data_IF_619176097818
#
_entry.id   IF_619176097818
#
_cell.length_a   1.000
_cell.length_b   1.000
_cell.length_c   1.000
_cell.angle_alpha   90.00
_cell.angle_beta   90.00
_cell.angle_gamma   90.00
#
_symmetry.space_group_name_H-M   'P 1'
#
loop_
_entity.id
_entity.type
_entity.pdbx_description
1 polymer ?
#
# COMPACT_ATOMS: atom_id res chain seq x y z
N UNK A 1 -43.41 16.03 12.70
CA UNK A 1 -41.99 15.40 12.71
C UNK A 1 -41.04 14.80 11.76
N UNK A 2 -40.55 15.10 11.09
CA UNK A 2 -40.42 13.50 10.52
C UNK A 2 -39.69 12.87 11.18
N UNK A 3 -40.35 11.44 10.88
CA UNK A 3 -40.30 10.11 11.44
C UNK A 3 -38.25 10.10 11.04
N UNK A 4 -37.70 9.68 11.76
CA UNK A 4 -36.22 9.25 12.50
C UNK A 4 -36.55 8.03 11.35
N UNK A 5 -35.64 8.72 10.36
CA UNK A 5 -35.26 7.84 9.22
C UNK A 5 -34.06 7.02 9.42
N UNK A 6 -34.55 5.32 9.83
CA UNK A 6 -33.68 5.17 9.88
C UNK A 6 -32.09 5.29 9.26
N UNK A 7 -31.09 5.44 9.82
CA UNK A 7 -29.75 5.77 9.26
C UNK A 7 -29.21 4.65 8.16
N UNK A 8 -28.66 4.63 6.85
CA UNK A 8 -28.65 3.51 6.32
C UNK A 8 -27.26 2.90 6.64
N UNK A 9 -26.95 2.01 7.37
CA UNK A 9 -26.10 1.66 7.74
C UNK A 9 -25.76 0.13 6.61
N UNK A 10 -24.40 0.13 5.86
CA UNK A 10 -23.61 -1.22 4.76
C UNK A 10 -23.98 -2.35 5.88
N UNK A 11 -23.99 -3.66 5.55
CA UNK A 11 -23.30 -4.50 6.41
C UNK A 11 -22.17 -4.41 6.68
N UNK A 12 -21.54 -5.20 8.22
CA UNK A 12 -19.85 -5.35 8.24
C UNK A 12 -19.80 -6.11 7.22
N UNK A 13 -18.49 -6.34 6.82
CA UNK A 13 -17.80 -7.44 5.85
C UNK A 13 -17.98 -8.76 6.68
N UNK A 14 -17.73 -10.14 5.98
CA UNK A 14 -17.72 -10.90 6.86
C UNK A 14 -16.48 -11.43 7.71
N UNK A 15 -16.35 -12.42 8.62
CA UNK A 15 -15.60 -12.41 9.41
C UNK A 15 -14.39 -13.18 8.35
N UNK A 16 -12.84 -12.43 8.96
CA UNK A 16 -11.57 -12.72 8.00
C UNK A 16 -11.26 -14.38 8.95
N UNK A 17 -10.97 -14.99 7.70
CA UNK A 17 -10.30 -16.52 8.18
C UNK A 17 -9.35 -16.07 9.02
N UNK A 18 -9.60 -17.33 10.18
CA UNK A 18 -8.84 -17.26 11.15
C UNK A 18 -7.84 -18.19 11.19
N UNK A 19 -6.81 -18.38 11.39
CA UNK A 19 -5.55 -18.86 11.58
C UNK A 19 -5.68 -20.92 11.42
N UNK A 20 -6.38 -21.17 12.39
CA UNK A 20 -7.25 -22.42 12.72
C UNK A 20 -7.77 -22.81 11.32
N UNK A 21 -8.48 -21.88 11.22
CA UNK A 21 -9.43 -22.49 10.08
C UNK A 21 -8.24 -22.56 8.37
N UNK A 22 -7.20 -21.60 8.58
CA UNK A 22 -6.55 -21.94 7.35
C UNK A 22 -5.30 -22.96 7.40
N UNK A 23 -5.27 -23.01 9.18
CA UNK A 23 -4.00 -24.36 8.94
C UNK A 23 -4.98 -25.91 8.82
N UNK A 24 -6.01 -26.07 9.18
CA UNK A 24 -6.69 -26.78 8.88
C UNK A 24 -7.15 -27.51 7.61
N UNK A 25 -6.80 -25.98 6.02
CA UNK A 25 -7.28 -26.10 5.12
C UNK A 25 -5.66 -27.32 4.14
N UNK A 26 -6.80 -28.23 3.44
CA UNK A 26 -5.81 -29.12 2.73
C UNK A 26 -5.42 -28.28 1.52
N UNK A 27 -6.46 -27.90 0.97
CA UNK A 27 -6.26 -27.31 -0.63
C UNK A 27 -5.96 -25.83 -0.72
N UNK A 28 -4.46 -25.57 -0.63
CA UNK A 28 -4.53 -24.24 -1.23
C UNK A 28 -4.70 -23.90 -2.55
N UNK A 29 -5.03 -22.68 -3.14
CA UNK A 29 -5.09 -22.37 -4.02
C UNK A 29 -4.25 -22.09 -5.05
N UNK A 30 -4.04 -22.36 -6.20
CA UNK A 30 -2.54 -22.05 -7.28
C UNK A 30 -1.93 -20.75 -7.43
N UNK A 31 -1.07 -20.66 -7.07
CA UNK A 31 -0.44 -19.54 -6.87
C UNK A 31 -0.22 -18.59 -7.90
N UNK A 32 -0.82 -18.59 -9.24
CA UNK A 32 -0.90 -17.80 -10.41
C UNK A 32 -2.54 -17.19 -10.01
N UNK A 33 -3.14 -18.08 -9.86
CA UNK A 33 -4.54 -17.67 -9.32
C UNK A 33 -4.63 -16.87 -8.20
N UNK A 34 -4.04 -16.75 -7.25
CA UNK A 34 -3.95 -15.85 -6.00
C UNK A 34 -3.48 -14.57 -6.51
N UNK A 35 -2.19 -14.83 -7.39
CA UNK A 35 -1.61 -13.45 -7.88
C UNK A 35 -2.36 -12.94 -8.91
N UNK A 36 -3.01 -13.39 -9.89
CA UNK A 36 -4.01 -12.93 -10.69
C UNK A 36 -5.19 -12.07 -9.74
N UNK A 37 -5.86 -12.40 -8.76
CA UNK A 37 -6.93 -11.95 -8.06
C UNK A 37 -6.33 -10.02 -7.09
N UNK A 38 -4.76 -10.97 -6.50
CA UNK A 38 -4.16 -9.48 -5.74
C UNK A 38 -3.84 -8.48 -6.78
N UNK A 39 -3.47 -8.28 -8.07
CA UNK A 39 -3.00 -7.78 -9.10
C UNK A 39 -4.21 -7.10 -9.44
N UNK A 40 -5.65 -8.03 -9.98
CA UNK A 40 -6.54 -7.49 -10.16
C UNK A 40 -7.58 -6.28 -9.31
N UNK A 41 -7.58 -6.61 -7.92
CA UNK A 41 -8.38 -6.33 -6.69
C UNK A 41 -7.38 -5.24 -6.47
N UNK A 42 -5.86 -4.70 -6.27
CA UNK A 42 -4.81 -3.94 -6.14
C UNK A 42 -5.26 -2.79 -7.23
N UNK A 43 -4.71 -3.28 -8.60
CA UNK A 43 -5.12 -2.43 -9.59
C UNK A 43 -6.55 -1.47 -9.48
N UNK A 44 -7.62 -2.31 -9.40
CA UNK A 44 -8.87 -1.59 -8.93
C UNK A 44 -8.89 -0.81 -8.48
N UNK A 45 -8.46 -0.70 -7.06
CA UNK A 45 -8.77 0.04 -5.73
C UNK A 45 -7.13 1.02 -6.22
N UNK A 46 -6.51 0.88 -6.73
CA UNK A 46 -5.62 1.99 -6.76
C UNK A 46 -6.06 2.89 -7.82
N UNK A 47 -7.07 2.46 -8.90
CA UNK A 47 -7.91 3.01 -10.46
C UNK A 47 -8.60 4.09 -9.42
N UNK A 48 -9.48 3.33 -8.26
CA UNK A 48 -10.39 3.64 -7.31
C UNK A 48 -9.70 5.38 -6.93
N UNK A 49 -8.41 4.79 -5.78
CA UNK A 49 -8.45 7.02 -5.47
C UNK A 49 -8.22 7.46 -6.44
N UNK A 50 -7.89 7.63 -7.79
CA UNK A 50 -7.67 8.18 -8.88
C UNK A 50 -8.99 8.89 -9.60
N UNK A 51 -9.44 8.34 -9.56
CA UNK A 51 -10.92 8.43 -9.71
C UNK A 51 -11.79 9.58 -9.09
N UNK A 52 -12.24 8.93 -7.59
CA UNK A 52 -12.93 9.53 -6.79
C UNK A 52 -12.26 10.52 -5.51
N UNK A 53 -12.67 11.60 -5.03
CA UNK A 53 -12.60 11.98 -3.62
C UNK A 53 -13.22 11.85 -2.77
N UNK A 54 -14.40 10.67 -2.96
CA UNK A 54 -15.24 10.07 -1.83
C UNK A 54 -14.60 9.68 -0.30
N UNK A 55 -13.21 9.55 -0.72
CA UNK A 55 -12.54 8.51 0.13
C UNK A 55 -11.00 9.33 0.61
N UNK A 56 -11.29 10.82 0.42
CA UNK A 56 -10.51 11.30 0.63
C UNK A 56 -9.02 11.37 -0.50
N UNK A 57 -8.27 12.60 -0.52
CA UNK A 57 -7.33 12.61 -0.94
C UNK A 57 -5.80 11.76 -0.71
N UNK A 58 -5.49 10.43 -1.60
CA UNK A 58 -5.28 9.86 -1.22
C UNK A 58 -3.38 10.43 -1.11
N UNK A 59 -2.91 10.72 -0.18
CA UNK A 59 -1.35 11.49 0.00
C UNK A 59 -0.47 10.17 -0.86
N UNK A 60 -0.35 10.49 -1.86
CA UNK A 60 0.72 9.78 -2.99
C UNK A 60 2.18 10.17 -2.45
N UNK A 61 2.52 9.88 -1.33
CA UNK A 61 4.21 10.27 -0.60
C UNK A 61 4.28 8.87 -1.31
N UNK A 62 5.15 8.97 -2.09
CA UNK A 62 6.38 7.95 -3.01
C UNK A 62 6.89 7.25 -1.97
N UNK A 63 7.20 7.77 -0.63
CA UNK A 63 8.11 7.54 0.46
C UNK A 63 6.89 7.41 1.77
N UNK A 64 5.75 6.37 1.46
CA UNK A 64 5.22 5.93 2.40
C UNK A 64 4.35 4.71 1.98
N UNK A 65 4.21 3.54 2.35
CA UNK A 65 4.07 2.04 1.70
C UNK A 65 2.85 1.99 1.97
N UNK A 66 2.07 3.43 0.63
CA UNK A 66 0.56 3.06 0.71
C UNK A 66 0.62 2.10 0.16
N UNK A 67 -1.07 1.37 -0.34
CA UNK A 67 -1.21 0.35 -1.72
C UNK A 67 -1.08 1.11 -2.96
N UNK A 68 -0.86 2.23 -3.46
CA UNK A 68 -0.42 2.59 -4.68
C UNK A 68 0.91 2.74 -4.60
N UNK A 69 1.35 2.96 -3.65
CA UNK A 69 3.19 2.84 -3.60
C UNK A 69 3.85 1.45 -4.16
N UNK A 70 3.06 0.32 -2.83
CA UNK A 70 3.39 -0.98 -2.66
C UNK A 70 3.41 -1.62 -4.06
N UNK A 71 1.74 -1.24 -5.43
CA UNK A 71 1.62 -1.61 -6.10
C UNK A 71 2.70 -1.29 -7.47
N UNK A 72 2.98 -0.36 -7.48
CA UNK A 72 4.39 0.39 -8.29
C UNK A 72 5.60 0.04 -7.90
N UNK A 73 5.83 -0.32 -6.69
CA UNK A 73 7.31 -1.17 -6.46
C UNK A 73 6.67 -2.35 -6.92
N UNK A 74 6.27 -3.06 -6.72
CA UNK A 74 5.64 -4.59 -7.54
C UNK A 74 6.02 -4.67 -8.98
N UNK A 75 5.22 -3.60 -9.33
CA UNK A 75 5.36 -3.69 -11.24
C UNK A 75 6.59 -3.11 -11.31
N UNK A 76 7.14 -2.06 -10.25
CA UNK A 76 8.67 -1.62 -10.90
C UNK A 76 9.73 -2.61 -11.32
N UNK A 77 9.45 -3.50 -9.96
CA UNK A 77 10.64 -4.73 -9.96
C UNK A 77 11.18 -4.75 -8.23
N UNK A 78 10.82 -3.85 -7.83
CA UNK A 78 11.64 -3.56 -6.41
C UNK A 78 11.55 -5.04 -6.10
N UNK A 79 12.48 -4.88 -5.21
CA UNK A 79 12.19 -6.10 -3.96
C UNK A 79 11.87 -5.85 -2.47
N UNK A 80 10.69 -6.66 -2.26
CA UNK A 80 10.34 -6.02 -0.83
C UNK A 80 11.21 -6.35 0.24
N UNK A 81 11.09 -5.44 1.82
CA UNK A 81 12.17 -5.23 2.34
C UNK A 81 12.31 -7.23 3.15
N UNK A 82 13.37 -7.50 3.39
CA UNK A 82 13.93 -9.12 4.16
C UNK A 82 12.61 -9.24 4.54
N UNK A 83 12.21 -10.91 4.59
CA UNK A 83 11.41 -11.27 5.24
C UNK A 83 11.86 -11.44 6.64
N UNK A 84 12.73 -11.53 7.03
CA UNK A 84 13.46 -11.39 8.53
C UNK A 84 13.48 -10.14 9.51
N UNK A 85 12.60 -9.68 10.31
CA UNK A 85 12.62 -8.73 11.13
C UNK A 85 13.97 -7.61 11.22
N UNK A 86 14.75 -8.64 12.11
CA UNK A 86 16.31 -8.57 12.13
C UNK A 86 16.77 -7.84 11.26
N UNK A 87 17.05 -8.31 10.05
CA UNK A 87 17.32 -7.71 8.84
C UNK A 87 16.78 -6.63 8.62
N UNK A 88 15.44 -6.33 8.52
CA UNK A 88 14.82 -5.43 8.01
C UNK A 88 15.03 -3.76 8.15
N UNK A 89 15.87 -3.82 9.98
CA UNK A 89 16.14 -2.88 10.40
C UNK A 89 18.00 -2.53 10.25
N UNK A 90 18.32 -3.39 9.43
CA UNK A 90 20.12 -3.43 8.84
C UNK A 90 20.13 -2.67 7.90
N UNK A 91 20.49 -1.04 7.96
CA UNK A 91 20.94 -0.09 6.91
C UNK A 91 22.00 -0.60 6.32
N UNK A 92 22.71 -1.39 6.19
CA UNK A 92 24.10 -1.54 6.03
C UNK A 92 23.39 -2.73 4.76
N UNK A 93 22.88 -3.33 5.24
CA UNK A 93 22.70 -4.28 4.53
C UNK A 93 21.23 -4.19 3.40
N UNK A 94 20.56 -3.39 3.56
CA UNK A 94 19.17 -2.38 2.59
C UNK A 94 19.99 -1.90 1.77
N UNK A 95 20.88 -0.47 2.38
CA UNK A 95 22.15 0.14 1.04
C UNK A 95 22.85 -1.12 -0.15
N UNK A 96 22.80 -2.11 0.49
CA UNK A 96 23.19 -2.92 -0.67
C UNK A 96 22.39 -3.73 -1.33
N UNK A 97 21.05 -3.77 -1.26
CA UNK A 97 19.91 -4.60 -2.06
C UNK A 97 18.99 -3.59 -2.32
N UNK A 98 18.80 -2.14 -1.90
CA UNK A 98 18.02 -1.16 -2.17
C UNK A 98 17.66 -0.65 -3.77
N UNK A 99 18.66 -0.96 -4.49
CA UNK A 99 18.82 -0.89 -6.00
C UNK A 99 18.57 -2.19 -6.70
N UNK A 100 18.77 -2.86 -6.24
CA UNK A 100 18.37 -4.70 -6.79
C UNK A 100 17.04 -4.54 -7.15
N UNK A 101 16.37 -5.05 -8.60
CA UNK A 101 15.20 -5.35 -9.21
C UNK A 101 15.14 -6.43 -9.75
N UNK A 102 14.29 -6.77 -9.83
CA UNK A 102 13.75 -8.03 -10.65
C UNK A 102 13.41 -7.77 -11.98
N UNK A 103 14.05 -8.55 -13.02
CA UNK A 103 13.87 -8.48 -14.14
C UNK A 103 12.11 -8.68 -14.73
N UNK A 104 11.50 -9.56 -13.90
CA UNK A 104 10.24 -10.45 -13.64
C UNK A 104 9.18 -9.47 -13.77
N UNK A 105 7.84 -9.87 -14.96
CA UNK A 105 6.59 -8.94 -14.48
C UNK A 105 6.23 -9.27 -13.24
N UNK A 106 5.42 -8.43 -13.10
CA UNK A 106 4.93 -8.34 -11.66
C UNK A 106 3.66 -10.08 -11.74
N UNK A 107 3.40 -10.64 -12.69
CA UNK A 107 2.07 -11.21 -12.55
C UNK A 107 3.10 -13.13 -12.74
N UNK A 108 4.63 -12.58 -12.37
CA UNK A 108 5.45 -14.34 -12.70
C UNK A 108 6.43 -14.05 -11.55
N UNK A 109 6.26 -13.26 -10.82
CA UNK A 109 7.02 -13.63 -9.62
C UNK A 109 6.34 -14.03 -8.43
N UNK A 110 7.12 -14.75 -7.53
CA UNK A 110 6.50 -15.53 -6.53
C UNK A 110 5.73 -15.19 -5.52
N UNK A 111 4.73 -15.80 -4.96
CA UNK A 111 3.62 -15.59 -4.38
C UNK A 111 4.04 -15.09 -2.87
N UNK A 112 5.03 -15.02 -2.39
CA UNK A 112 5.52 -14.09 -1.45
C UNK A 112 5.65 -13.13 -1.60
N UNK A 113 6.23 -12.65 -2.49
CA UNK A 113 6.23 -11.04 -3.25
C UNK A 113 5.21 -10.21 -2.80
N UNK A 114 3.78 -11.26 -2.69
CA UNK A 114 2.61 -9.97 -2.67
C UNK A 114 1.97 -9.79 -1.20
N UNK A 115 2.68 -10.49 -0.01
CA UNK A 115 2.40 -10.53 1.11
C UNK A 115 2.01 -9.05 1.60
N UNK A 116 2.84 -8.25 1.14
CA UNK A 116 2.64 -6.67 1.65
C UNK A 116 1.58 -6.16 1.01
N UNK A 117 0.98 -6.15 -0.53
CA UNK A 117 0.19 -5.94 -1.11
C UNK A 117 -1.12 -6.26 -0.57
N UNK A 118 -0.99 -7.51 -0.25
CA UNK A 118 -2.35 -8.13 0.14
C UNK A 118 -2.61 -7.59 1.17
N UNK A 119 -1.74 -7.32 2.31
CA UNK A 119 -2.28 -6.57 3.56
C UNK A 119 -2.72 -4.87 3.67
N UNK A 120 -1.91 -4.44 2.49
CA UNK A 120 -2.28 -2.92 2.05
C UNK A 120 -3.59 -2.76 1.24
N UNK A 121 -4.45 -4.03 0.94
CA UNK A 121 -5.54 -4.03 0.07
C UNK A 121 -6.40 -4.37 1.35
N UNK A 122 -6.27 -5.53 1.71
CA UNK A 122 -7.16 -5.73 3.08
C UNK A 122 -7.41 -4.36 4.14
N UNK A 123 -6.47 -3.20 4.21
CA UNK A 123 -6.86 -2.31 5.00
C UNK A 123 -7.43 -1.38 4.10
N UNK A 124 -7.26 -1.10 2.54
CA UNK A 124 -7.56 -0.01 1.86
C UNK A 124 -9.31 -0.59 1.74
N UNK A 125 -9.51 -1.73 1.52
CA UNK A 125 -11.34 -2.31 1.37
C UNK A 125 -12.23 -1.67 2.91
N UNK A 126 -11.95 -1.96 4.25
CA UNK A 126 -11.57 -1.92 5.11
C UNK A 126 -11.89 -0.25 5.54
N UNK A 127 -10.92 0.30 5.05
CA UNK A 127 -10.99 2.01 5.29
C UNK A 127 -12.28 2.58 4.23
N UNK A 128 -12.65 1.84 2.79
CA UNK A 128 -13.10 2.59 2.11
C UNK A 128 -14.28 2.10 2.80
N UNK A 129 -15.00 1.19 3.25
CA UNK A 129 -15.94 0.45 3.83
C UNK A 129 -16.29 1.68 5.10
N UNK A 130 -15.45 1.89 5.80
CA UNK A 130 -15.91 2.72 7.24
C UNK A 130 -16.00 4.34 6.67
N UNK A 131 -15.63 4.38 5.65
CA UNK A 131 -15.43 5.81 4.94
C UNK A 131 -17.18 5.80 4.25
N UNK A 132 -17.73 5.11 3.50
CA UNK A 132 -19.04 4.82 3.20
C UNK A 132 -19.92 4.92 4.37
N UNK A 133 -19.76 4.01 5.16
CA UNK A 133 -20.54 4.13 6.51
C UNK A 133 -20.38 5.48 7.16
N UNK A 134 -19.50 6.03 7.67
CA UNK A 134 -19.64 7.85 8.09
C UNK A 134 -20.13 8.32 7.10
N UNK A 135 -19.85 8.12 5.42
CA UNK A 135 -20.76 9.48 4.82
C UNK A 135 -22.47 9.02 5.24
N UNK A 136 -22.68 7.57 4.68
CA UNK A 136 -24.19 7.45 5.00
C UNK A 136 -24.68 7.99 6.43
N UNK A 137 -23.78 7.69 7.55
CA UNK A 137 -24.63 8.04 8.43
C UNK A 137 -24.97 9.66 9.23
N UNK A 138 -24.06 10.02 8.46
CA UNK A 138 -24.05 11.48 8.09
C UNK A 138 -25.07 12.07 7.28
N UNK A 139 -25.56 11.50 6.35
CA UNK A 139 -26.42 11.86 5.27
C UNK A 139 -25.46 12.95 4.32
N UNK A 140 -24.67 12.52 3.86
CA UNK A 140 -23.52 13.02 3.32
C UNK A 140 -23.59 12.23 1.56
N UNK A 141 -24.66 11.35 1.87
CA UNK A 141 -24.74 10.23 0.81
C UNK A 141 -25.86 9.43 0.89
N UNK A 142 -26.35 9.24 -0.51
CA UNK A 142 -27.41 7.87 -0.38
C UNK A 142 -26.53 6.86 -1.14
N UNK A 143 -27.50 5.71 -0.72
CA UNK A 143 -27.41 4.40 -0.78
C UNK A 143 -27.06 4.47 -2.92
N UNK A 144 -27.88 5.55 -2.91
CA UNK A 144 -28.22 5.54 -5.27
C UNK A 144 -27.14 6.35 -5.66
N UNK A 145 -26.85 6.81 -4.56
CA UNK A 145 -25.60 8.09 -4.98
C UNK A 145 -24.37 7.72 -5.94
N UNK A 146 -23.68 7.86 -6.69
CA UNK A 146 -22.72 7.62 -7.45
C UNK A 146 -21.42 7.68 -6.84
N UNK A 147 -20.14 6.91 -7.01
CA UNK A 147 -19.28 6.78 -6.16
C UNK A 147 -18.34 7.85 -6.98
N UNK A 148 -18.41 8.02 -8.04
CA UNK A 148 -17.94 9.00 -9.07
C UNK A 148 -18.35 9.13 -10.12
N UNK A 149 -18.22 10.19 -11.10
CA UNK A 149 -18.82 10.31 -12.49
C UNK A 149 -19.24 9.25 -13.03
N UNK A 150 -20.30 8.77 -13.94
CA UNK A 150 -20.46 7.93 -14.43
C UNK A 150 -20.09 6.02 -13.86
N UNK A 151 -19.48 6.36 -12.53
CA UNK A 151 -19.27 5.26 -11.60
C UNK A 151 -20.52 4.33 -11.10
N UNK A 152 -20.11 3.02 -10.43
CA UNK A 152 -21.26 2.23 -9.65
C UNK A 152 -21.71 3.23 -8.75
N UNK A 153 -23.30 3.25 -8.31
CA UNK A 153 -23.99 3.56 -7.02
C UNK A 153 -23.10 2.86 -5.56
N UNK A 154 -22.86 3.63 -4.33
CA UNK A 154 -22.68 3.70 -2.94
C UNK A 154 -23.21 1.96 -2.91
N UNK A 155 -24.03 1.46 -3.19
CA UNK A 155 -24.82 -0.15 -2.84
C UNK A 155 -24.16 -0.71 -3.67
N UNK A 156 -23.65 -0.63 -5.14
CA UNK A 156 -23.09 -1.97 -6.04
C UNK A 156 -21.49 -1.33 -5.66
N UNK A 157 -20.96 -0.37 -5.07
CA UNK A 157 -19.58 -0.41 -5.23
C UNK A 157 -19.39 -1.13 -4.01
N UNK A 158 -20.18 -1.04 -2.70
CA UNK A 158 -20.23 -1.74 -1.22
C UNK A 158 -20.35 -3.27 -1.78
N UNK A 159 -20.79 -3.94 -2.62
CA UNK A 159 -21.48 -5.09 -3.05
C UNK A 159 -19.74 -5.63 -3.96
N UNK A 160 -19.12 -5.14 -4.62
CA UNK A 160 -18.20 -5.34 -5.33
C UNK A 160 -16.87 -5.61 -4.45
N UNK A 161 -16.95 -4.64 -3.28
CA UNK A 161 -15.34 -4.66 -2.30
C UNK A 161 -16.04 -5.93 -0.88
N UNK A 162 -17.65 -6.33 -1.63
CA UNK A 162 -17.31 -7.73 -0.06
C UNK A 162 -17.08 -8.75 -0.74
N UNK A 163 -17.63 -8.91 -2.22
CA UNK A 163 -17.00 -9.77 -3.04
C UNK A 163 -15.45 -9.86 -3.29
N UNK A 164 -15.06 -8.63 -2.98
CA UNK A 164 -13.04 -8.60 -3.33
C UNK A 164 -12.74 -9.19 -1.69
N UNK A 165 -13.36 -8.66 -0.79
CA UNK A 165 -12.98 -9.00 0.83
C UNK A 165 -13.71 -10.67 0.85
N UNK A 166 -14.37 -11.22 0.41
CA UNK A 166 -14.46 -12.75 0.42
C UNK A 166 -13.90 -13.60 -0.30
N UNK A 167 -13.24 -13.33 -1.14
CA UNK A 167 -12.19 -13.71 -2.44
C UNK A 167 -10.84 -13.70 -1.57
N UNK A 168 -10.47 -12.79 -0.82
CA UNK A 168 -9.20 -12.65 -0.01
C UNK A 168 -9.23 -13.36 1.21
N UNK A 169 -10.31 -13.34 1.76
CA UNK A 169 -10.53 -14.04 3.03
C UNK A 169 -10.85 -15.37 3.05
N UNK A 170 -10.76 -15.98 1.20
CA UNK A 170 -11.26 -17.65 1.38
C UNK A 170 -9.85 -18.65 2.20
N UNK A 171 -10.36 -19.73 3.11
CA UNK A 171 -9.46 -20.59 3.80
C UNK A 171 -8.22 -20.73 2.25
N UNK A 172 -8.42 -21.41 1.53
CA UNK A 172 -7.46 -21.92 0.80
C UNK A 172 -6.83 -20.51 0.23
N UNK A 173 -7.16 -19.72 -0.20
CA UNK A 173 -6.62 -18.79 -0.92
C UNK A 173 -5.04 -17.63 0.68
N UNK A 174 -6.07 -17.86 1.74
CA UNK A 174 -5.00 -17.50 2.36
C UNK A 174 -3.74 -18.16 2.46
N UNK A 175 -4.35 -19.95 3.05
CA UNK A 175 -3.53 -21.07 3.14
C UNK A 175 -2.41 -20.44 1.49
N UNK A 176 -2.18 -20.71 0.94
CA UNK A 176 -1.56 -21.00 -0.52
C UNK A 176 -0.49 -19.60 0.17
N UNK A 177 -0.88 -18.52 -0.08
CA UNK A 177 -0.03 -17.22 0.10
C UNK A 177 0.77 -17.30 1.44
N UNK A 178 0.21 -17.85 2.71
CA UNK A 178 0.83 -18.30 4.04
C UNK A 178 1.79 -19.48 3.51
N UNK A 179 1.55 -20.29 2.94
CA UNK A 179 2.56 -21.54 3.10
C UNK A 179 3.87 -20.58 2.44
N UNK A 180 3.42 -20.38 1.01
CA UNK A 180 4.45 -19.06 -0.05
C UNK A 180 5.36 -18.59 0.89
N UNK A 181 4.77 -17.61 2.00
CA UNK A 181 5.30 -16.81 2.50
C UNK A 181 6.39 -17.53 3.63
N UNK A 182 6.34 -18.61 4.23
CA UNK A 182 6.78 -19.55 5.20
C UNK A 182 8.13 -20.34 4.66
N UNK A 183 7.74 -21.03 2.82
CA UNK A 183 8.49 -21.51 2.59
C UNK A 183 9.99 -20.23 2.07
N UNK A 184 9.57 -19.20 1.48
CA UNK A 184 10.38 -17.96 1.51
C UNK A 184 11.30 -17.67 2.47
N UNK A 185 10.50 -17.69 4.02
CA UNK A 185 11.73 -17.49 4.99
C UNK A 185 12.41 -18.74 5.39
N UNK A 186 12.33 -20.02 5.29
CA UNK A 186 12.85 -20.91 5.06
C UNK A 186 13.97 -20.99 4.67
N UNK A 187 13.68 -20.64 2.74
CA UNK A 187 14.99 -20.51 1.87
C UNK A 187 15.67 -19.43 1.94
N UNK A 188 15.30 -18.07 3.15
CA UNK A 188 16.34 -17.02 3.41
C UNK A 188 16.84 -17.98 4.48
N UNK A 189 16.21 -18.34 5.31
CA UNK A 189 16.95 -19.15 6.81
C UNK A 189 18.42 -19.79 6.08
N UNK A 190 17.71 -21.15 5.45
CA UNK A 190 18.53 -21.63 4.55
C UNK A 190 20.01 -20.72 3.99
N UNK A 191 19.61 -19.93 3.06
CA UNK A 191 20.57 -18.88 2.26
C UNK A 191 21.60 -18.33 3.74
N UNK A 192 21.29 -17.93 4.92
CA UNK A 192 21.99 -17.57 5.65
C UNK A 192 23.08 -17.84 6.81
N UNK A 193 22.14 -19.18 6.57
CA UNK A 193 23.47 -20.64 7.47
C UNK A 193 24.16 -21.06 6.28
N UNK A 194 24.27 -21.19 5.09
CA UNK A 194 25.30 -21.11 4.01
C UNK A 194 26.19 -20.03 3.91
N UNK A 195 25.73 -19.37 3.78
CA UNK A 195 26.56 -18.10 4.34
C UNK A 195 27.63 -18.11 5.19
N UNK A 196 27.56 -18.44 6.36
CA UNK A 196 27.76 -17.86 7.85
C UNK A 196 28.72 -19.40 7.87
N UNK A 197 28.69 -20.62 7.35
CA UNK A 197 29.03 -21.38 6.94
C UNK A 197 30.69 -21.08 5.74
N UNK A 198 30.36 -19.81 4.74
CA UNK A 198 31.82 -19.95 3.56
C UNK A 198 32.13 -18.74 4.67
N UNK A 199 31.46 -18.15 5.78
CA UNK A 199 32.48 -16.85 6.31
C UNK A 199 33.03 -17.38 7.24
N UNK A 200 32.77 -18.86 7.44
CA UNK A 200 33.54 -20.04 8.98
C UNK A 200 32.91 -19.49 10.08
N UNK A 201 31.97 -18.85 10.09
CA UNK A 201 31.20 -18.78 11.69
C UNK A 201 30.87 -19.84 12.19
N UNK A 202 30.47 -20.40 11.50
CA UNK A 202 29.65 -21.99 12.05
C UNK A 202 30.59 -23.38 11.00
N UNK A 203 30.36 -24.25 11.90
CA UNK A 203 30.97 -25.97 11.39
C UNK A 203 30.29 -26.15 10.27
N UNK A 204 30.69 -26.75 9.07
CA UNK A 204 29.18 -27.77 8.40
C UNK A 204 28.57 -28.37 9.50
N UNK A 205 29.12 -29.05 10.27
CA UNK A 205 27.80 -30.14 10.86
C UNK A 205 27.03 -29.04 11.69
N UNK A 206 27.20 -28.01 12.25
CA UNK A 206 26.47 -27.30 13.07
C UNK A 206 25.53 -26.64 12.17
N UNK A 207 25.84 -26.17 10.49
CA UNK A 207 25.05 -25.95 9.77
C UNK A 207 24.22 -27.03 9.33
N UNK A 208 24.61 -28.55 8.80
CA UNK A 208 23.48 -29.59 9.07
C UNK A 208 22.55 -30.01 9.68
N UNK A 209 23.17 -29.47 11.21
CA UNK A 209 21.83 -29.59 11.97
C UNK A 209 20.94 -28.35 12.37
N UNK A 210 21.23 -27.32 12.09
CA UNK A 210 20.49 -26.09 11.65
C UNK A 210 19.47 -26.54 10.81
N UNK A 211 19.73 -26.87 9.47
CA UNK A 211 19.19 -27.25 8.00
C UNK A 211 18.31 -28.49 8.82
N UNK A 212 18.50 -29.54 9.26
CA UNK A 212 17.71 -30.36 9.69
C UNK A 212 16.60 -30.04 10.71
N UNK A 213 17.17 -29.00 11.28
CA UNK A 213 15.57 -28.71 12.27
C UNK A 213 15.10 -27.84 11.77
N UNK A 214 15.14 -27.02 10.46
CA UNK A 214 14.28 -25.59 9.81
C UNK A 214 13.25 -26.80 8.89
N UNK A 215 13.69 -27.90 8.58
CA UNK A 215 13.04 -28.45 7.74
C UNK A 215 12.01 -29.49 8.54
N UNK A 216 11.92 -29.84 9.76
CA UNK A 216 11.72 -30.31 10.63
C UNK A 216 10.32 -29.82 10.50
N UNK A 217 9.21 -31.12 10.60
CA UNK A 217 7.68 -30.58 10.47
C UNK A 217 7.09 -29.76 11.46
N UNK A 218 7.38 -30.13 12.68
CA UNK A 218 7.10 -29.16 14.13
C UNK A 218 7.70 -28.04 14.09
N UNK A 219 9.14 -27.68 13.77
CA UNK A 219 9.47 -26.67 13.22
C UNK A 219 9.26 -26.16 12.50
N UNK A 220 9.30 -26.03 11.38
CA UNK A 220 8.52 -25.46 10.37
C UNK A 220 7.10 -25.04 10.46
N UNK A 221 5.83 -25.75 10.75
CA UNK A 221 4.69 -24.88 11.35
C UNK A 221 5.21 -24.07 12.63
N UNK A 222 6.13 -23.89 13.38
CA UNK A 222 6.60 -22.39 14.11
C UNK A 222 7.14 -21.45 13.37
N UNK A 223 7.51 -21.45 11.98
CA UNK A 223 7.83 -20.24 11.37
C UNK A 223 6.81 -19.51 10.63
N UNK A 224 6.97 -18.62 11.09
CA UNK A 224 5.93 -17.66 11.20
C UNK A 224 5.09 -17.49 9.85
N UNK A 225 4.40 -17.36 9.13
CA UNK A 225 3.91 -17.62 7.95
C UNK A 225 2.96 -15.91 7.75
N UNK A 226 2.03 -15.52 7.38
CA UNK A 226 1.27 -14.72 7.51
C UNK A 226 1.06 -14.01 8.83
N UNK A 227 1.14 -12.62 9.18
CA UNK A 227 0.66 -11.54 9.94
C UNK A 227 -1.05 -12.01 10.56
N UNK A 228 -1.66 -12.76 11.52
CA UNK A 228 -2.62 -12.99 11.27
C UNK A 228 -3.69 -11.19 12.04
N UNK A 229 -3.91 -10.47 10.91
CA UNK A 229 -4.28 -9.22 11.16
C UNK A 229 -6.22 -9.26 11.48
N UNK A 230 -6.85 -10.70 11.66
CA UNK A 230 -8.17 -10.34 11.41
C UNK A 230 -8.45 -9.77 12.77
N UNK A 231 -9.05 -8.69 12.63
CA UNK A 231 -9.06 -7.85 13.35
C UNK A 231 -8.76 -6.60 14.19
N UNK A 232 -7.17 -6.66 12.97
CA UNK A 232 -6.58 -5.31 12.92
C UNK A 232 -7.64 -4.12 12.43
N UNK A 233 -8.09 -2.91 12.56
CA UNK A 233 -8.07 -1.60 12.28
C UNK A 233 -6.98 -1.79 11.09
N UNK A 234 -7.82 -1.03 9.70
CA UNK A 234 -6.44 0.18 8.51
C UNK A 234 -5.24 0.42 9.39
N UNK A 235 -5.54 1.53 10.31
CA UNK A 235 -4.98 2.26 10.52
C UNK A 235 -3.78 1.30 11.35
N UNK A 236 -3.95 0.12 11.80
CA UNK A 236 -3.00 -0.92 12.35
C UNK A 236 -1.50 -1.54 11.09
N UNK A 237 -2.70 -1.88 10.56
CA UNK A 237 -1.95 -2.49 9.29
C UNK A 237 -1.01 -1.75 8.97
N UNK A 238 -1.44 -0.25 8.53
CA UNK A 238 -0.75 0.80 8.08
C UNK A 238 0.19 1.03 8.67
N UNK A 239 0.65 0.87 10.07
CA UNK A 239 1.55 1.64 10.69
C UNK A 239 2.27 0.53 10.86
N UNK A 240 1.93 -0.68 10.78
CA UNK A 240 2.89 -1.95 10.97
C UNK A 240 3.86 -2.00 9.60
N UNK A 241 3.06 -1.96 8.62
CA UNK A 241 3.72 -1.64 7.37
C UNK A 241 5.09 -0.83 6.93
N UNK A 242 4.19 0.67 7.58
CA UNK A 242 4.91 2.07 8.07
C UNK A 242 6.40 1.48 8.33
N UNK A 243 6.51 0.77 9.59
CA UNK A 243 7.61 0.58 10.09
C UNK A 243 8.41 -0.69 9.37
N UNK A 244 7.60 -1.64 9.16
CA UNK A 244 8.34 -2.77 8.22
C UNK A 244 9.59 -1.89 6.93
N UNK A 245 8.54 -0.64 6.26
CA UNK A 245 9.34 0.06 4.98
C UNK A 245 9.95 1.36 5.66
N UNK A 246 10.03 1.65 7.05
CA UNK A 246 10.58 2.63 7.24
C UNK A 246 11.99 2.83 6.86
N UNK A 247 13.09 2.54 7.12
CA UNK A 247 14.43 2.42 6.84
C UNK A 247 14.48 2.01 5.14
N UNK A 248 13.72 1.38 4.43
CA UNK A 248 14.13 1.39 2.97
C UNK A 248 13.54 2.47 2.46
N UNK A 249 12.25 3.07 2.54
CA UNK A 249 11.86 4.10 2.26
C UNK A 249 12.33 5.52 2.43
N UNK A 250 13.15 5.55 4.02
CA UNK A 250 13.81 6.76 4.83
C UNK A 250 15.15 6.88 3.04
N UNK A 251 15.95 5.41 3.51
CA UNK A 251 17.36 5.53 2.35
C UNK A 251 16.68 6.19 0.69
N UNK A 252 15.82 5.76 0.06
CA UNK A 252 15.40 5.71 -0.75
C UNK A 252 15.20 7.58 -0.85
N UNK A 253 14.45 8.25 -0.04
CA UNK A 253 13.99 9.46 0.03
C UNK A 253 15.35 10.36 0.22
N UNK A 254 16.74 10.03 0.82
CA UNK A 254 17.99 10.72 0.82
C UNK A 254 18.24 10.75 -0.09
N UNK A 255 18.74 9.58 -0.91
CA UNK A 255 18.82 9.12 -2.15
C UNK A 255 18.11 10.50 -3.37
N UNK A 256 17.32 10.24 -3.40
CA UNK A 256 16.15 11.06 -3.90
C UNK A 256 16.63 12.49 -3.92
N UNK A 257 16.78 12.91 -2.66
CA UNK A 257 16.88 14.57 -2.05
C UNK A 257 18.44 14.68 -2.73
N UNK A 258 19.30 13.90 -2.59
CA UNK A 258 20.71 14.11 -2.63
C UNK A 258 20.48 14.16 -4.01
N UNK A 259 20.32 13.66 -5.12
CA UNK A 259 20.41 13.35 -6.62
C UNK A 259 20.14 14.85 -6.93
N UNK A 260 18.50 15.15 -6.38
CA UNK A 260 17.95 17.02 -6.57
C UNK A 260 18.84 17.82 -6.24
N UNK A 261 19.02 17.68 -5.23
CA UNK A 261 20.17 18.87 -4.90
C UNK A 261 21.86 18.46 -5.81
N UNK A 262 22.34 17.98 -6.50
CA UNK A 262 23.51 17.75 -7.36
C UNK A 262 22.73 18.66 -8.70
N UNK A 263 21.68 18.40 -8.98
CA UNK A 263 21.19 18.25 -10.06
C UNK A 263 20.86 20.45 -9.94
N UNK A 264 20.52 20.53 -9.20
CA UNK A 264 20.43 21.96 -8.83
C UNK A 264 21.58 22.68 -9.01
N UNK A 265 22.72 22.64 -8.15
CA UNK A 265 23.79 22.58 -8.70
C UNK A 265 24.73 22.73 -9.84
N UNK A 266 24.36 21.68 -10.85
CA UNK A 266 24.74 21.13 -12.02
C UNK A 266 23.97 22.83 -12.90
N UNK A 267 22.69 22.56 -12.95
CA UNK A 267 22.32 23.68 -13.30
C UNK A 267 22.64 24.95 -12.77
N UNK A 268 22.91 25.73 -11.89
CA UNK A 268 23.58 26.95 -11.27
C UNK A 268 24.51 27.26 -11.90
N UNK A 269 25.50 26.10 -12.43
CA UNK A 269 27.00 25.98 -12.92
C UNK A 269 26.73 26.26 -14.06
N UNK A 270 26.14 25.32 -14.82
CA UNK A 270 26.30 25.80 -16.54
C UNK A 270 25.46 27.15 -17.16
N UNK A 271 24.48 27.79 -16.02
CA UNK A 271 23.51 29.35 -16.18
C UNK A 271 24.46 30.41 -15.80
N UNK A 272 25.80 30.12 -15.70
CA UNK A 272 26.58 30.94 -15.38
C UNK A 272 27.40 31.69 -17.03
N UNK A 273 26.65 32.83 -17.51
CA UNK A 273 26.95 33.22 -18.54
C UNK A 273 28.10 33.30 -19.11
N UNK A 274 28.54 32.43 -19.72
CA UNK A 274 29.99 32.94 -20.70
C UNK A 274 30.11 34.41 -20.69
N UNK A 275 31.19 35.01 -19.40
CA UNK A 275 31.70 35.80 -19.61
C UNK A 275 31.75 35.88 -21.09
N UNK A 276 31.75 37.12 -22.06
CA UNK A 276 32.27 37.33 -23.47
C UNK A 276 33.77 37.37 -22.78
N UNK A 277 34.66 36.09 -23.48
CA UNK A 277 35.86 35.91 -23.77
C UNK A 277 36.66 36.97 -23.91
N UNK A 278 37.05 37.26 -23.40
CA UNK A 278 37.36 38.58 -23.17
C UNK A 278 38.86 38.64 -24.46
N UNK A 279 38.39 38.94 -26.00
CA UNK A 279 39.33 38.69 -26.71
C UNK A 279 40.45 39.35 -26.49
N UNK A 280 41.96 38.49 -26.31
CA UNK A 280 43.25 39.51 -25.96
C UNK A 280 42.92 39.89 -27.39
N UNK A 281 43.18 41.58 -27.02
CA UNK A 281 43.29 42.09 -28.31
C UNK A 281 43.95 42.33 -29.23
N UNK A 282 43.80 42.12 -30.17
CA UNK A 282 44.99 41.98 -31.29
C UNK A 282 44.50 43.31 -32.10
N UNK A 283 45.44 44.57 -32.23
CA UNK A 283 45.77 45.72 -32.54
C UNK A 283 44.63 45.29 -34.21
N UNK A 284 44.11 46.54 -34.40
CA UNK A 284 43.68 47.78 -35.63
C UNK A 284 43.00 46.76 -37.19
N UNK A 285 42.44 47.50 -37.83
CA UNK A 285 41.58 47.33 -38.96
C UNK A 285 41.38 46.26 -39.93
N UNK A 286 40.27 46.15 -40.53
CA UNK A 286 39.72 46.86 -41.15
C UNK A 286 38.14 46.48 -41.68
N UNK A 287 37.96 47.46 -42.19
CA UNK A 287 36.28 47.44 -42.10
C UNK A 287 35.82 46.71 -43.80
N UNK A 288 34.57 45.54 -43.92
CA UNK A 288 33.66 45.89 -44.72
C UNK A 288 32.73 45.10 -44.66
N UNK A 289 31.19 46.24 -44.77
CA UNK A 289 29.88 46.44 -44.75
C UNK A 289 29.49 44.82 -45.79
N UNK A 290 28.19 44.23 -45.76
CA UNK A 290 27.42 43.70 -46.63
C UNK A 290 26.38 42.69 -45.75
N UNK A 291 25.14 43.46 -45.05
CA UNK A 291 23.79 44.11 -45.92
C UNK A 291 23.05 43.00 -46.80
N UNK A 292 22.20 42.36 -46.39
CA UNK A 292 20.90 41.75 -46.99
C UNK A 292 20.27 40.98 -45.96
N UNK A 293 19.03 41.40 -46.13
CA UNK A 293 17.52 41.22 -45.87
C UNK A 293 16.85 40.23 -45.90
N UNK A 294 15.96 40.61 -45.16
CA UNK A 294 14.48 39.72 -44.46
C UNK A 294 13.97 38.96 -45.78
N UNK A 295 12.85 37.90 -45.35
CA UNK A 295 11.97 37.65 -46.09
C UNK A 295 10.91 37.11 -44.88
N UNK A 296 9.34 37.36 -44.72
CA UNK A 296 8.49 36.41 -44.70
C UNK A 296 7.26 35.83 -45.18
N UNK A 297 6.74 34.43 -44.87
CA UNK A 297 5.73 34.26 -45.28
C UNK A 297 5.16 33.00 -44.50
N UNK A 298 3.56 33.40 -44.28
CA UNK A 298 2.36 32.47 -44.47
C UNK A 298 1.98 31.95 -43.12
N UNK A 299 1.10 31.82 -42.98
CA UNK A 299 -0.62 31.07 -42.08
C UNK A 299 -0.96 30.43 -43.41
N UNK A 300 -1.78 29.41 -42.50
CA UNK A 300 -2.65 28.63 -42.73
C UNK A 300 -3.62 28.00 -41.87
N UNK A 301 -4.39 28.82 -42.09
CA UNK A 301 -6.06 28.44 -41.51
C UNK A 301 -6.59 27.16 -41.83
N UNK A 302 -6.74 26.36 -41.38
CA UNK A 302 -8.11 25.39 -41.91
C UNK A 302 -9.28 25.17 -41.37
N UNK A 303 -10.22 25.29 -41.24
CA UNK A 303 -11.67 24.37 -41.10
C UNK A 303 -12.22 23.65 -40.68
N UNK A 304 -13.35 24.13 -39.32
CA UNK A 304 -14.43 23.63 -39.36
C UNK A 304 -14.72 21.88 -39.75
N UNK A 305 -14.91 21.86 -38.35
CA UNK A 305 -16.53 20.17 -38.98
C UNK A 305 -17.34 20.45 -38.04
N UNK A 306 -18.44 21.26 -37.77
CA UNK A 306 -19.57 21.12 -36.91
C UNK A 306 -20.03 19.72 -37.30
N UNK A 307 -20.43 18.50 -36.11
CA UNK A 307 -21.68 17.74 -36.55
C UNK A 307 -22.67 17.99 -35.46
N UNK A 308 -23.60 18.14 -36.20
CA UNK A 308 -25.32 18.71 -34.98
C UNK A 308 -25.87 17.11 -34.92
N UNK A 309 -25.72 16.82 -33.20
CA UNK A 309 -26.73 15.53 -33.25
C UNK A 309 -28.41 16.26 -32.79
N UNK A 310 -29.55 15.39 -33.04
CA UNK A 310 -30.65 16.28 -32.94
C UNK A 310 -30.73 15.66 -31.30
N UNK A 311 -31.37 17.15 -30.31
CA UNK A 311 -31.50 16.80 -29.08
C UNK A 311 -33.12 16.15 -28.71
N UNK A 312 -33.12 15.38 -28.17
CA UNK A 312 -34.53 14.95 -28.10
C UNK A 312 -35.15 15.66 -26.60
N UNK A 313 -36.52 16.66 -26.56
CA UNK A 313 -36.52 17.36 -25.65
C UNK A 313 -37.19 16.56 -24.83
N UNK A 314 -36.63 16.35 -23.95
CA UNK A 314 -37.21 15.97 -22.32
C UNK A 314 -37.33 16.91 -21.60
N UNK A 315 -38.76 17.34 -21.00
CA UNK A 315 -38.77 18.59 -20.15
C UNK A 315 -38.07 18.38 -18.90
N UNK A 316 -37.22 18.77 -18.90
CA UNK A 316 -36.12 19.04 -17.52
C UNK A 316 -36.78 20.55 -17.59
N UNK A 317 -37.01 20.83 -15.83
CA UNK A 317 -37.26 22.04 -15.62
C UNK A 317 -36.04 22.90 -15.60
N UNK A 318 -36.39 24.17 -15.74
CA UNK A 318 -35.07 25.35 -16.12
C UNK A 318 -33.98 25.56 -14.61
N UNK A 319 -33.39 24.88 -14.33
CA UNK A 319 -32.45 24.94 -13.76
C UNK A 319 -31.31 25.70 -14.75
N UNK A 320 -30.95 26.57 -13.81
CA UNK A 320 -29.80 27.96 -14.91
C UNK A 320 -28.82 26.80 -15.26
N UNK A 321 -27.74 27.26 -16.13
CA UNK A 321 -26.41 26.53 -16.09
C UNK A 321 -25.23 27.08 -14.88
N UNK A 322 -25.48 28.24 -14.50
CA UNK A 322 -25.10 28.90 -13.23
C UNK A 322 -25.19 28.55 -12.00
N UNK A 323 -26.68 27.29 -11.49
CA UNK A 323 -27.33 26.72 -10.70
C UNK A 323 -26.28 25.17 -10.99
N UNK A 324 -26.16 24.79 -11.81
CA UNK A 324 -25.47 23.45 -11.85
C UNK A 324 -23.66 23.67 -11.18
N UNK A 325 -23.36 24.52 -11.71
CA UNK A 325 -22.14 24.92 -11.77
C UNK A 325 -21.73 25.50 -10.01
N UNK A 326 -22.89 25.92 -9.70
CA UNK A 326 -22.87 26.55 -8.12
C UNK A 326 -23.25 25.59 -7.26
N UNK A 327 -23.92 24.41 -7.95
CA UNK A 327 -24.04 23.31 -7.23
C UNK A 327 -22.61 22.57 -6.87
N UNK A 328 -22.07 22.34 -7.84
CA UNK A 328 -21.21 21.48 -7.78
C UNK A 328 -19.94 22.25 -7.72
N UNK A 329 -19.50 23.07 -7.29
CA UNK A 329 -18.87 24.07 -6.20
C UNK A 329 -19.21 24.23 -5.04
N UNK A 330 -20.32 24.33 -4.75
CA UNK A 330 -20.41 23.73 -3.17
C UNK A 330 -20.54 22.26 -2.73
N UNK A 331 -20.74 21.15 -4.12
CA UNK A 331 -20.41 19.92 -3.57
C UNK A 331 -18.93 19.86 -3.35
N UNK A 332 -18.07 20.30 -4.01
CA UNK A 332 -16.43 20.05 -4.15
C UNK A 332 -16.07 20.61 -2.99
N UNK A 333 -16.39 21.55 -2.42
CA UNK A 333 -16.47 22.59 -1.04
C UNK A 333 -16.38 21.98 0.42
N UNK A 334 -17.97 21.43 0.19
CA UNK A 334 -18.44 20.32 0.96
C UNK A 334 -17.39 19.04 1.26
N UNK A 335 -17.41 18.46 0.29
CA UNK A 335 -16.22 17.17 0.03
C UNK A 335 -14.95 17.55 0.68
N UNK A 336 -14.17 19.00 0.28
CA UNK A 336 -13.12 19.18 0.92
C UNK A 336 -12.85 19.50 2.06
N UNK A 337 -14.27 19.87 3.17
CA UNK A 337 -14.07 19.84 4.29
C UNK A 337 -14.76 18.52 4.84
N UNK A 338 -15.10 17.87 4.31
CA UNK A 338 -15.14 16.14 5.14
C UNK A 338 -13.71 15.46 5.17
N UNK A 339 -13.31 15.96 3.28
CA UNK A 339 -11.36 14.84 3.84
C UNK A 339 -10.62 15.76 4.36
N UNK A 340 -10.73 16.84 4.93
CA UNK A 340 -9.76 17.29 5.47
C UNK A 340 -9.96 17.36 7.55
N UNK A 341 -11.11 16.80 7.57
CA UNK A 341 -11.53 16.49 8.59
C UNK A 341 -11.52 14.69 9.17
N UNK A 342 -12.09 14.17 8.06
CA UNK A 342 -11.44 12.59 7.99
C UNK A 342 -9.79 12.21 8.00
N UNK A 343 -9.33 13.59 7.52
CA UNK A 343 -7.49 13.13 7.51
C UNK A 343 -7.38 13.78 9.17
N UNK A 344 -7.94 14.10 9.65
CA UNK A 344 -7.73 15.20 11.06
C UNK A 344 -7.69 13.47 11.78
N UNK A 345 -9.08 13.27 11.92
CA UNK A 345 -9.25 12.08 12.90
C UNK A 345 -8.55 10.83 12.42
N UNK A 346 -8.22 10.32 11.27
CA UNK A 346 -7.48 9.44 10.84
C UNK A 346 -5.54 9.74 11.20
N UNK A 347 -5.32 11.12 11.29
CA UNK A 347 -4.11 11.29 11.84
C UNK A 347 -3.70 11.16 13.14
N UNK A 348 -4.80 11.65 13.63
CA UNK A 348 -4.82 11.44 15.44
C UNK A 348 -5.09 9.52 15.31
N UNK A 349 -6.31 8.92 15.20
CA UNK A 349 -5.82 7.84 15.56
C UNK A 349 -4.71 6.87 14.69
N UNK A 350 -3.95 7.25 13.88
CA UNK A 350 -2.80 6.96 13.75
C UNK A 350 -1.77 7.01 14.57
N UNK A 351 -1.71 8.20 15.19
CA UNK A 351 -0.42 8.62 15.72
C UNK A 351 -0.65 7.92 17.10
N UNK A 352 -1.79 7.26 17.68
CA UNK A 352 -2.40 6.40 18.93
C UNK A 352 -2.08 4.65 18.31
N UNK A 353 -2.29 4.95 17.22
CA UNK A 353 -1.75 3.33 16.78
C UNK A 353 -0.55 3.36 16.66
N UNK A 354 0.28 3.90 16.11
CA UNK A 354 1.99 3.86 15.96
C UNK A 354 2.52 3.97 17.58
N UNK A 355 1.86 4.63 18.46
CA UNK A 355 2.78 4.81 19.78
C UNK A 355 2.01 2.99 20.86
N UNK A 356 1.07 2.49 20.06
CA UNK A 356 0.59 1.32 20.73
C UNK A 356 1.21 0.41 19.80
N UNK A 357 1.42 -0.15 18.46
CA UNK A 357 2.40 -0.93 18.03
C UNK A 357 4.17 -0.68 18.23
N UNK A 358 4.47 0.56 18.18
CA UNK A 358 5.80 0.52 18.88
C UNK A 358 5.90 -0.17 20.40
N UNK A 359 5.46 -0.17 21.12
CA UNK A 359 5.24 -0.56 22.66
C UNK A 359 4.70 -2.31 22.41
N UNK A 360 3.99 -2.60 21.51
CA UNK A 360 4.03 -3.91 21.49
C UNK A 360 4.88 -4.22 20.65
N UNK A 361 5.68 -4.06 19.73
CA UNK A 361 6.80 -4.55 19.40
C UNK A 361 8.09 -4.63 20.24
N UNK A 362 8.98 -4.09 20.57
CA UNK A 362 9.50 -3.73 21.37
C UNK A 362 9.17 -4.71 22.82
N UNK A 363 7.92 -5.21 22.85
CA UNK A 363 7.57 -5.72 24.12
C UNK A 363 7.88 -7.48 23.53
N UNK A 364 7.60 -7.72 22.34
CA UNK A 364 7.86 -9.11 21.91
C UNK A 364 8.79 -9.46 21.88
N UNK A 365 10.28 -8.98 21.68
CA UNK A 365 11.24 -8.93 21.28
C UNK A 365 12.40 -9.62 22.97
N UNK A 366 11.51 -8.87 23.96
CA UNK A 366 12.37 -9.59 25.11
C UNK A 366 12.01 -11.19 26.28
N UNK A 367 11.62 -11.75 25.24
CA UNK A 367 10.68 -12.99 26.00
C UNK A 367 11.74 -13.74 24.81
N UNK A 368 12.58 -13.99 23.27
CA UNK A 368 13.41 -15.21 23.41
C UNK A 368 14.83 -15.16 23.38
N UNK A 369 15.33 -14.79 24.46
CA UNK A 369 16.45 -14.57 25.15
C UNK A 369 16.78 -15.60 26.55
N UNK A 370 16.65 -16.99 26.53
CA UNK A 370 16.99 -17.21 28.08
C UNK A 370 16.25 -18.19 28.26
N UNK A 371 16.89 -19.78 27.95
CA UNK A 371 17.45 -20.84 28.88
C UNK A 371 15.81 -21.72 29.53
N UNK A 372 15.79 -22.55 29.16
CA UNK A 372 14.71 -23.74 29.42
C UNK A 372 14.78 -23.93 31.30
N UNK A 373 13.60 -23.63 31.38
CA UNK A 373 13.17 -24.49 33.43
C UNK A 373 11.84 -25.27 32.77
N UNK A 374 11.72 -26.39 33.45
CA UNK A 374 10.64 -26.76 33.26
C UNK A 374 9.44 -26.27 34.08
N UNK A 375 8.32 -25.81 33.49
CA UNK A 375 7.38 -24.73 34.04
C UNK A 375 6.48 -25.94 35.18
N UNK A 376 6.64 -26.35 36.61
CA UNK A 376 5.76 -27.36 37.16
C UNK A 376 4.01 -26.14 37.63
N UNK A 377 3.59 -26.97 36.79
CA UNK A 377 2.16 -26.89 37.26
C UNK A 377 2.10 -27.26 38.36
N UNK A 378 1.77 -26.30 39.30
CA UNK A 378 1.17 -26.36 40.61
C UNK A 378 -0.70 -26.54 40.26
N UNK A 379 -0.93 -27.25 40.52
CA UNK A 379 -2.52 -27.78 40.25
C UNK A 379 -3.12 -26.88 41.25
N UNK A 380 -4.30 -26.41 40.16
CA UNK A 380 -5.13 -25.50 40.92
C UNK A 380 -6.66 -26.69 41.24
N UNK A 381 -6.34 -27.19 42.78
CA UNK A 381 -7.65 -27.80 42.90
C UNK A 381 -8.88 -27.01 42.61
N UNK A 382 -9.86 -28.04 41.53
CA UNK A 382 -11.28 -27.91 41.70
C UNK A 382 -11.86 -28.03 42.68
N UNK A 383 -12.15 -27.43 43.24
CA UNK A 383 -13.20 -27.83 44.97
C UNK A 383 -14.56 -27.57 44.08
N UNK A 384 -15.32 -28.81 43.55
CA UNK A 384 -16.52 -29.25 43.63
C UNK A 384 -17.23 -28.58 44.72
N UNK A 385 -17.78 -27.72 44.69
CA UNK A 385 -19.45 -28.13 45.32
C UNK A 385 -20.36 -28.58 45.17
N UNK A 386 -21.03 -29.63 45.11
CA UNK A 386 -22.03 -30.33 45.47
C UNK A 386 -23.08 -29.51 46.58
N UNK A 387 -23.60 -28.92 46.04
CA UNK A 387 -24.91 -28.44 46.84
C UNK A 387 -26.05 -29.37 47.23
N UNK A 388 -25.89 -30.39 48.33
CA UNK A 388 -27.04 -31.30 48.83
C UNK A 388 -28.02 -29.75 50.15
N UNK A 389 -29.23 -29.98 49.10
CA UNK A 389 -30.09 -29.61 50.26
C UNK A 389 -31.96 -29.31 49.75
N UNK A 390 -32.32 -30.06 49.97
CA UNK A 390 -34.18 -30.54 50.33
C UNK A 390 -34.93 -30.94 48.94
#
# INVERSE_FOLDING_TARGET
MPSRTDLAVLPPFSAAASQTAVEASDNPYPSHYVVSILLEISGFLVSLDERTTLFGQSDHNLYSPSLHTLYVRLHGGQLNPSPMQTHANDIKLIKATIHQRTDERAVHRPLEDYEDLYYAVLARLQDIHHMMNARLGSGFSALTDQAYSNGPSIAEMFTNLAEYWGALNETPFVKALDSAVRDSRVEYLHEEILNKVRINEITRADANKLLSRIYHPEEYARIQGLAWIGGWAPGMVNAWLEEKYRIVLMIEKEEAEGTTQIERKASTISLKPQQPEQEPVPKKEVKKTVRWSQLPVQEAESAKATTEHPQEQVRRGHYSVQDEMDYDMAWEIKAQRVSEYTRYLRSRASEETKQLVRSSVYENNMYMNGVGGPVQYTGMEFRKMYGDGY
#
